data_IF_009619616938
#
_entry.id   IF_009619616938
#
_cell.length_a   1.000
_cell.length_b   1.000
_cell.length_c   1.000
_cell.angle_alpha   90.00
_cell.angle_beta   90.00
_cell.angle_gamma   90.00
#
_symmetry.space_group_name_H-M   'P 1'
#
loop_
_entity.id
_entity.type
_entity.pdbx_description
1 polymer ?
#
# COMPACT_ATOMS: atom_id res chain seq x y z
N UNK A 1 -57.53 7.90 26.85
CA UNK A 1 -58.40 9.48 27.99
C UNK A 1 -57.19 9.86 28.92
N UNK A 2 -56.43 10.72 28.57
CA UNK A 2 -56.56 11.96 28.64
C UNK A 2 -56.40 12.11 30.02
N UNK A 3 -55.77 12.97 30.80
CA UNK A 3 -55.02 14.44 29.94
C UNK A 3 -53.71 14.79 30.55
N UNK A 4 -53.44 15.90 29.52
CA UNK A 4 -52.06 16.87 29.88
C UNK A 4 -52.89 17.70 31.05
N UNK A 5 -52.09 18.65 31.56
CA UNK A 5 -51.79 19.90 31.74
C UNK A 5 -50.48 20.87 31.24
N UNK A 6 -51.18 22.16 30.63
CA UNK A 6 -50.50 23.03 30.54
C UNK A 6 -49.97 23.99 31.67
N UNK A 7 -49.06 24.60 31.00
CA UNK A 7 -49.62 26.60 31.58
C UNK A 7 -48.83 26.70 32.72
N UNK A 8 -47.73 27.76 32.68
CA UNK A 8 -47.65 29.27 32.55
C UNK A 8 -45.85 29.73 32.86
N UNK A 9 -45.30 30.63 32.07
CA UNK A 9 -45.32 31.79 32.18
C UNK A 9 -44.42 32.42 32.91
N UNK A 10 -43.01 33.20 32.50
CA UNK A 10 -42.55 34.18 32.45
C UNK A 10 -42.21 35.47 33.71
N UNK A 11 -41.02 35.43 33.74
CA UNK A 11 -40.29 36.45 33.48
C UNK A 11 -38.56 36.99 33.44
N UNK A 12 -38.61 37.69 32.54
CA UNK A 12 -36.78 38.44 31.98
C UNK A 12 -36.69 39.67 33.45
N UNK A 13 -35.62 39.50 33.77
CA UNK A 13 -34.57 40.09 33.92
C UNK A 13 -33.02 40.25 33.23
N UNK A 14 -32.90 41.19 32.60
CA UNK A 14 -31.64 41.89 31.70
C UNK A 14 -29.97 41.83 32.51
N UNK A 15 -29.51 41.91 31.27
CA UNK A 15 -28.29 42.82 31.40
C UNK A 15 -27.00 42.65 32.11
N UNK A 16 -25.91 41.94 31.70
CA UNK A 16 -24.67 42.26 31.34
C UNK A 16 -23.85 42.11 30.71
N UNK A 17 -23.37 42.64 30.11
CA UNK A 17 -22.37 42.19 28.83
C UNK A 17 -20.94 42.26 29.28
N UNK A 18 -20.32 40.61 28.84
CA UNK A 18 -19.14 40.79 29.11
C UNK A 18 -18.56 40.34 27.65
N UNK A 19 -18.08 40.83 27.22
CA UNK A 19 -16.73 40.06 25.96
C UNK A 19 -16.01 39.04 26.06
N UNK A 20 -16.81 38.16 25.76
CA UNK A 20 -15.41 36.97 25.30
C UNK A 20 -14.68 37.08 24.57
N UNK A 21 -13.93 37.15 24.17
CA UNK A 21 -12.83 38.30 22.90
C UNK A 21 -12.52 36.35 22.18
N UNK A 22 -12.65 36.16 20.91
CA UNK A 22 -12.59 35.01 20.46
C UNK A 22 -10.81 34.73 20.04
N UNK A 23 -10.35 34.31 20.80
CA UNK A 23 -9.45 33.38 20.91
C UNK A 23 -9.16 32.19 19.60
N UNK A 24 -9.48 33.03 18.58
CA UNK A 24 -9.03 31.98 17.32
C UNK A 24 -7.64 32.08 16.73
N UNK A 25 -6.71 31.63 17.92
CA UNK A 25 -5.24 31.21 17.63
C UNK A 25 -4.90 30.77 16.46
N UNK A 26 -4.37 31.28 15.19
CA UNK A 26 -4.20 30.96 14.52
C UNK A 26 -2.58 29.87 14.55
N UNK A 27 -2.75 28.84 14.57
CA UNK A 27 -1.91 27.70 14.38
C UNK A 27 -0.79 27.39 13.47
N UNK A 28 -0.62 28.64 12.73
CA UNK A 28 0.03 28.89 11.65
C UNK A 28 1.58 29.67 11.81
N UNK A 29 1.59 29.23 13.09
CA UNK A 29 3.34 30.37 13.85
C UNK A 29 4.19 28.84 14.00
N UNK A 30 4.20 27.67 13.80
CA UNK A 30 5.26 26.84 14.58
C UNK A 30 5.43 25.87 13.72
N UNK A 31 5.38 26.13 12.00
CA UNK A 31 6.18 25.70 11.13
C UNK A 31 7.09 26.66 10.85
N UNK A 32 8.64 26.43 11.38
CA UNK A 32 9.81 26.45 10.46
C UNK A 32 9.93 26.94 8.98
N UNK A 33 10.15 28.13 8.40
CA UNK A 33 9.75 28.44 7.20
C UNK A 33 10.49 27.81 6.25
N UNK A 34 12.11 27.38 7.27
CA UNK A 34 13.36 26.10 6.67
C UNK A 34 12.77 25.13 6.53
N UNK A 35 12.39 24.18 7.46
CA UNK A 35 10.75 22.81 7.10
C UNK A 35 10.30 23.08 6.23
N UNK A 36 9.66 24.23 5.87
CA UNK A 36 8.52 24.36 4.89
C UNK A 36 9.55 23.64 3.58
N UNK A 37 10.34 24.95 3.32
CA UNK A 37 11.13 24.69 1.96
C UNK A 37 12.05 23.40 2.34
N UNK A 38 11.90 22.65 3.06
CA UNK A 38 12.95 21.28 3.13
C UNK A 38 11.77 20.07 2.80
N UNK A 39 10.68 20.30 2.84
CA UNK A 39 9.46 19.46 2.17
C UNK A 39 9.19 19.53 0.76
N UNK A 40 9.26 20.61 0.20
CA UNK A 40 9.15 21.19 -1.58
C UNK A 40 9.73 20.27 -2.08
N UNK A 41 11.35 19.89 -1.53
CA UNK A 41 12.23 19.63 -2.53
C UNK A 41 12.40 17.85 -2.33
N UNK A 42 12.37 17.53 -3.23
CA UNK A 42 12.60 15.63 -3.53
C UNK A 42 13.56 14.77 -3.45
N UNK A 43 13.58 13.96 -2.54
CA UNK A 43 15.09 13.34 -1.80
C UNK A 43 15.28 13.38 -3.34
N UNK A 44 15.04 12.84 -4.67
CA UNK A 44 16.00 12.15 -5.39
C UNK A 44 16.54 14.00 -6.05
N UNK A 45 16.38 14.90 -6.03
CA UNK A 45 17.03 16.25 -6.08
C UNK A 45 18.13 16.54 -5.06
N UNK A 46 17.54 15.93 -4.25
CA UNK A 46 18.67 16.76 -2.49
C UNK A 46 19.78 15.49 -2.68
N UNK A 47 20.00 14.27 -3.29
CA UNK A 47 20.90 13.44 -3.75
C UNK A 47 21.75 13.68 -5.06
N UNK A 48 21.28 14.34 -5.83
CA UNK A 48 21.81 14.45 -7.02
C UNK A 48 22.51 16.46 -7.28
N UNK A 49 22.77 16.95 -5.86
CA UNK A 49 23.07 18.62 -5.92
C UNK A 49 25.27 17.82 -6.09
N UNK A 50 25.66 18.68 -6.44
CA UNK A 50 27.12 18.54 -6.60
C UNK A 50 27.69 18.41 -5.18
N UNK A 51 28.14 17.24 -4.76
CA UNK A 51 28.83 17.21 -3.31
C UNK A 51 28.32 16.19 -2.26
N UNK A 52 26.92 15.37 -3.19
CA UNK A 52 26.05 14.40 -2.29
C UNK A 52 25.73 14.95 -1.30
N UNK A 53 24.52 14.77 -0.38
CA UNK A 53 24.43 14.39 1.29
C UNK A 53 25.50 14.12 1.81
N UNK A 54 26.31 14.01 3.15
CA UNK A 54 26.91 13.61 3.71
C UNK A 54 26.20 13.04 5.18
N UNK A 55 25.50 13.67 5.73
CA UNK A 55 24.48 13.62 6.28
C UNK A 55 22.77 13.55 6.08
N UNK A 56 22.09 12.85 7.00
CA UNK A 56 20.36 13.71 6.51
C UNK A 56 19.92 14.26 7.51
N UNK A 57 19.00 15.05 7.02
CA UNK A 57 18.49 15.87 7.85
C UNK A 57 17.61 14.96 9.23
N UNK A 58 17.76 15.28 10.39
CA UNK A 58 16.84 15.12 12.18
C UNK A 58 15.33 14.06 11.60
N UNK A 59 15.15 15.07 10.72
CA UNK A 59 13.59 14.46 10.44
C UNK A 59 13.16 13.37 9.74
N UNK A 60 14.31 12.61 9.35
CA UNK A 60 14.17 11.18 8.61
C UNK A 60 14.74 10.35 9.56
N UNK A 61 14.96 10.97 10.94
CA UNK A 61 15.54 9.77 11.83
C UNK A 61 14.65 8.88 12.31
N UNK A 62 14.12 7.49 12.14
CA UNK A 62 13.34 6.91 12.05
C UNK A 62 13.70 5.87 13.50
N UNK A 63 15.28 5.54 12.92
CA UNK A 63 15.45 4.45 14.11
C UNK A 63 16.63 5.27 15.09
N UNK A 64 16.24 5.40 16.37
CA UNK A 64 16.13 6.10 17.75
C UNK A 64 17.33 4.77 18.95
N UNK A 65 18.09 5.20 19.09
CA UNK A 65 19.07 4.06 20.12
C UNK A 65 17.39 3.07 20.24
N UNK A 66 17.04 3.79 20.72
CA UNK A 66 15.42 3.33 21.72
C UNK A 66 14.86 2.13 20.90
N UNK A 67 14.82 2.30 19.44
CA UNK A 67 13.76 1.86 18.31
C UNK A 67 15.05 1.54 17.26
N UNK A 68 15.80 0.36 18.09
CA UNK A 68 16.80 -0.14 16.41
C UNK A 68 16.37 -1.08 15.86
N UNK A 69 16.44 -1.37 14.46
CA UNK A 69 15.54 -2.09 13.79
C UNK A 69 15.76 -3.89 14.18
N UNK A 70 15.43 -4.46 14.32
CA UNK A 70 15.60 -6.04 14.61
C UNK A 70 16.17 -6.16 13.89
N UNK A 71 16.86 -6.69 13.27
CA UNK A 71 18.51 -7.65 12.34
C UNK A 71 17.74 -8.16 11.53
N UNK A 72 17.59 -8.00 10.51
CA UNK A 72 16.76 -9.73 9.99
C UNK A 72 17.87 -10.60 9.91
N UNK A 73 16.48 -11.80 10.78
CA UNK A 73 17.53 -13.18 11.18
C UNK A 73 18.27 -13.15 9.23
N UNK A 74 20.29 -13.79 9.80
CA UNK A 74 20.58 -13.92 8.82
C UNK A 74 19.69 -15.22 7.95
N UNK A 75 19.50 -14.92 6.29
CA UNK A 75 19.13 -15.97 5.57
C UNK A 75 19.81 -17.47 5.37
N UNK A 76 20.47 -17.73 6.35
CA UNK A 76 21.36 -19.16 6.90
C UNK A 76 20.35 -19.84 8.18
N UNK A 77 19.84 -18.59 8.62
CA UNK A 77 18.82 -19.54 10.37
C UNK A 77 17.76 -19.72 9.66
N UNK A 78 17.35 -19.42 8.40
CA UNK A 78 15.89 -19.36 8.33
C UNK A 78 15.52 -20.55 7.03
N UNK A 79 14.68 -21.45 7.90
CA UNK A 79 14.87 -22.51 6.95
C UNK A 79 13.53 -22.65 5.77
N UNK A 80 12.88 -21.29 6.03
CA UNK A 80 11.59 -21.34 5.41
C UNK A 80 11.79 -20.29 4.69
N UNK A 81 12.05 -20.41 3.30
CA UNK A 81 11.89 -19.52 2.08
C UNK A 81 10.44 -19.33 1.48
N UNK A 82 10.68 -17.65 1.11
CA UNK A 82 9.05 -17.73 0.29
C UNK A 82 8.63 -18.52 -0.48
N UNK A 83 7.66 -19.00 -0.38
CA UNK A 83 6.80 -20.00 -1.48
C UNK A 83 6.88 -19.25 -3.12
N UNK A 84 7.02 -20.14 -3.91
CA UNK A 84 7.12 -19.53 -5.38
C UNK A 84 5.84 -20.47 -6.20
N UNK A 85 5.15 -19.43 -6.58
CA UNK A 85 4.01 -19.64 -7.79
C UNK A 85 3.97 -20.53 -8.80
N UNK A 86 4.00 -21.24 -9.56
CA UNK A 86 4.41 -21.12 -10.94
C UNK A 86 2.81 -21.15 -11.48
N UNK A 87 2.94 -19.77 -12.23
CA UNK A 87 1.33 -19.32 -13.01
C UNK A 87 0.98 -20.08 -14.32
N UNK A 88 1.48 -20.92 -14.38
CA UNK A 88 1.31 -21.32 -15.92
C UNK A 88 0.54 -22.73 -15.76
N UNK A 89 1.43 -23.44 -14.27
CA UNK A 89 0.44 -24.52 -13.97
C UNK A 89 -0.85 -24.30 -12.94
N UNK A 90 -1.39 -23.18 -12.85
CA UNK A 90 -2.73 -22.70 -13.22
C UNK A 90 -3.59 -22.18 -13.83
N UNK A 91 -3.18 -22.16 -15.28
CA UNK A 91 -3.73 -21.02 -15.78
C UNK A 91 -4.02 -22.26 -17.32
N UNK A 92 -2.58 -23.12 -17.55
CA UNK A 92 -2.47 -24.61 -18.27
C UNK A 92 -2.37 -25.65 -18.31
N UNK A 93 -2.21 -25.63 -16.62
CA UNK A 93 -1.37 -27.53 -16.05
C UNK A 93 -2.92 -28.29 -16.50
N UNK A 94 -2.39 -29.56 -16.44
CA UNK A 94 -3.45 -30.89 -16.23
C UNK A 94 -3.95 -30.20 -14.85
N UNK A 95 -5.54 -30.80 -14.53
CA UNK A 95 -6.64 -30.86 -13.81
C UNK A 95 -5.76 -30.86 -12.36
N UNK A 96 -5.08 -32.12 -12.13
CA UNK A 96 -4.10 -32.63 -11.12
C UNK A 96 -2.87 -31.40 -10.77
N UNK A 97 -1.95 -31.05 -11.87
CA UNK A 97 -1.23 -29.98 -11.21
C UNK A 97 -1.56 -28.75 -11.08
N UNK A 98 -3.06 -27.96 -11.67
CA UNK A 98 -3.99 -26.68 -10.86
C UNK A 98 -4.48 -27.25 -10.20
N UNK A 99 -5.09 -28.46 -9.22
CA UNK A 99 -5.55 -28.95 -7.85
C UNK A 99 -4.31 -28.61 -6.88
N UNK A 100 -3.06 -29.03 -7.12
CA UNK A 100 -1.84 -28.70 -6.48
C UNK A 100 -1.26 -27.53 -6.54
N UNK A 101 -1.27 -26.37 -7.46
CA UNK A 101 -0.85 -25.02 -7.26
C UNK A 101 -1.61 -24.32 -6.32
N UNK A 102 -3.08 -24.55 -6.57
CA UNK A 102 -4.19 -24.36 -6.07
C UNK A 102 -4.03 -24.08 -4.64
N UNK A 103 -3.59 -25.67 -4.14
CA UNK A 103 -3.05 -25.81 -2.45
C UNK A 103 -2.00 -25.34 -1.91
N UNK A 104 -1.16 -25.15 -2.81
CA UNK A 104 0.30 -24.14 -3.16
C UNK A 104 0.27 -22.61 -2.36
N UNK A 105 -0.93 -22.07 -3.21
CA UNK A 105 -1.36 -20.84 -3.62
C UNK A 105 -1.73 -20.30 -2.25
N UNK A 106 -2.85 -21.66 -1.75
CA UNK A 106 -3.53 -21.25 -0.50
C UNK A 106 -2.42 -21.49 0.95
N UNK A 107 -1.84 -22.26 0.73
CA UNK A 107 -0.52 -22.18 1.71
C UNK A 107 0.11 -20.80 1.99
N UNK A 108 0.92 -20.78 0.56
CA UNK A 108 1.61 -19.45 1.08
C UNK A 108 0.42 -18.54 1.03
N UNK A 109 -0.38 -18.28 0.92
CA UNK A 109 -1.45 -17.12 2.09
C UNK A 109 -1.53 -17.12 2.93
N UNK A 110 -1.97 -18.31 3.85
CA UNK A 110 -2.02 -18.50 4.77
C UNK A 110 -0.90 -18.38 5.69
N UNK A 111 0.06 -19.19 5.23
CA UNK A 111 1.57 -19.03 6.06
C UNK A 111 2.07 -17.77 6.42
N UNK A 112 2.28 -17.23 4.70
CA UNK A 112 3.62 -16.30 4.78
C UNK A 112 2.37 -14.89 4.46
N UNK A 113 1.42 -15.01 3.49
CA UNK A 113 0.50 -13.85 3.04
C UNK A 113 1.58 -13.23 1.76
N UNK A 114 2.88 -13.74 1.66
CA UNK A 114 3.55 -13.51 0.37
C UNK A 114 4.15 -14.53 -0.46
N UNK A 115 4.54 -14.39 -1.63
CA UNK A 115 4.80 -15.29 -2.39
C UNK A 115 5.43 -14.84 -4.04
N UNK A 116 6.12 -15.43 -4.45
CA UNK A 116 6.58 -15.10 -5.94
C UNK A 116 6.14 -16.10 -6.76
N UNK A 117 5.84 -15.21 -7.84
CA UNK A 117 5.01 -15.44 -9.03
C UNK A 117 5.87 -15.67 -10.78
N UNK A 118 6.33 -16.76 -11.02
CA UNK A 118 7.14 -17.03 -12.05
C UNK A 118 5.83 -17.88 -13.46
N UNK A 119 6.48 -17.46 -14.36
CA UNK A 119 5.75 -17.93 -15.55
C UNK A 119 4.56 -17.32 -15.82
N UNK A 120 4.37 -16.39 -15.81
CA UNK A 120 3.08 -15.41 -15.70
C UNK A 120 3.07 -14.99 -16.62
N UNK A 121 3.45 -14.80 -17.83
CA UNK A 121 3.27 -14.23 -19.12
C UNK A 121 3.52 -13.02 -19.66
N UNK A 122 3.60 -12.33 -18.28
CA UNK A 122 4.02 -10.60 -19.05
C UNK A 122 5.49 -10.30 -19.45
N UNK A 123 5.68 -9.71 -20.39
CA UNK A 123 6.60 -9.58 -20.80
C UNK A 123 7.78 -9.23 -20.15
N UNK A 124 9.29 -9.70 -20.09
CA UNK A 124 10.50 -9.15 -19.14
C UNK A 124 10.95 -7.58 -19.93
N UNK A 125 10.30 -7.66 -21.26
CA UNK A 125 11.14 -6.35 -21.60
C UNK A 125 9.68 -5.30 -21.06
N UNK A 126 8.56 -5.55 -21.05
CA UNK A 126 7.48 -4.64 -20.88
C UNK A 126 7.49 -4.18 -19.13
N UNK A 127 7.90 -5.33 -18.42
CA UNK A 127 8.49 -4.70 -16.79
C UNK A 127 9.39 -4.12 -16.98
N UNK A 128 10.69 -4.32 -17.62
CA UNK A 128 11.49 -3.63 -17.37
C UNK A 128 11.78 -2.09 -18.23
N UNK A 129 11.03 -1.73 -19.38
CA UNK A 129 10.87 -0.43 -19.78
C UNK A 129 9.23 -0.28 -19.01
N UNK A 130 8.99 -0.50 -18.05
CA UNK A 130 7.65 0.01 -17.13
C UNK A 130 8.91 0.47 -15.90
N UNK A 131 9.91 0.28 -15.37
CA UNK A 131 10.58 0.65 -13.98
C UNK A 131 11.40 1.60 -15.01
N UNK A 132 12.16 1.24 -16.36
CA UNK A 132 13.55 2.69 -16.93
C UNK A 132 11.89 3.61 -16.53
N UNK A 133 10.65 3.77 -17.46
CA UNK A 133 9.95 4.63 -17.47
C UNK A 133 9.58 5.44 -16.27
N UNK A 134 9.25 4.83 -15.10
CA UNK A 134 9.47 5.45 -13.45
C UNK A 134 10.49 6.15 -13.00
N UNK A 135 11.91 5.84 -13.54
CA UNK A 135 12.98 5.87 -13.54
C UNK A 135 13.08 7.42 -14.00
N UNK A 136 12.72 7.52 -15.24
CA UNK A 136 12.66 8.74 -16.21
C UNK A 136 11.79 10.04 -15.95
N UNK A 137 10.55 9.51 -14.92
CA UNK A 137 9.70 10.35 -14.39
C UNK A 137 10.43 11.10 -12.98
N UNK A 138 10.91 10.26 -12.29
CA UNK A 138 11.86 11.00 -11.23
C UNK A 138 12.59 11.72 -11.12
N UNK A 139 13.17 11.24 -12.54
CA UNK A 139 14.61 12.29 -13.26
C UNK A 139 13.83 13.82 -13.61
N UNK A 140 12.10 14.29 -14.03
CA UNK A 140 12.25 15.33 -14.36
C UNK A 140 12.24 16.39 -13.64
N UNK A 141 12.24 17.51 -13.95
CA UNK A 141 12.47 18.87 -12.95
C UNK A 141 11.47 18.63 -11.78
N UNK A 142 11.46 19.03 -10.58
CA UNK A 142 10.59 19.47 -9.37
C UNK A 142 9.39 20.19 -10.17
N UNK A 143 9.50 21.18 -10.59
CA UNK A 143 8.18 21.78 -10.90
C UNK A 143 7.15 20.60 -11.67
N UNK A 144 7.90 20.22 -12.57
CA UNK A 144 7.10 19.01 -13.80
C UNK A 144 6.35 18.23 -13.04
N UNK A 145 7.18 17.51 -11.68
CA UNK A 145 6.78 16.72 -11.17
C UNK A 145 5.37 17.39 -10.23
N UNK A 146 5.76 17.98 -9.47
CA UNK A 146 4.45 19.27 -8.53
C UNK A 146 3.43 19.42 -9.47
N UNK A 147 3.31 19.19 -10.89
CA UNK A 147 2.15 19.48 -11.47
C UNK A 147 1.11 18.45 -11.21
N UNK A 148 1.77 16.82 -10.09
CA UNK A 148 1.22 16.01 -9.88
C UNK A 148 0.85 15.65 -8.49
N UNK A 149 1.11 16.80 -8.02
CA UNK A 149 1.36 16.73 -6.30
C UNK A 149 -0.50 16.63 -5.83
N UNK A 150 -0.78 15.23 -5.59
CA UNK A 150 -2.04 15.44 -4.71
C UNK A 150 -2.09 15.59 -3.44
N UNK A 151 -3.70 15.88 -2.82
CA UNK A 151 -4.11 15.88 -1.67
C UNK A 151 -4.37 14.79 -0.79
N UNK A 152 -5.08 14.30 -1.37
CA UNK A 152 -6.46 12.86 -1.21
C UNK A 152 -5.80 11.70 -1.42
N UNK A 153 -6.04 10.79 -0.53
CA UNK A 153 -5.69 9.27 -1.07
C UNK A 153 -6.56 8.84 -2.73
N UNK A 154 -8.17 9.31 -2.31
CA UNK A 154 -8.74 9.43 -3.83
C UNK A 154 -8.17 9.84 -4.72
N UNK A 155 -7.22 11.07 -5.34
CA UNK A 155 -6.95 11.83 -6.51
C UNK A 155 -6.22 10.83 -7.09
N UNK A 156 -6.93 11.32 -8.40
CA UNK A 156 -6.47 10.17 -9.46
C UNK A 156 -5.07 10.01 -9.77
N UNK A 157 -4.09 10.73 -9.37
CA UNK A 157 -3.01 10.82 -9.63
C UNK A 157 -2.18 11.71 -8.52
N UNK A 158 -1.43 11.33 -7.82
CA UNK A 158 -0.52 11.45 -6.62
C UNK A 158 1.11 11.33 -6.48
N UNK A 159 1.58 12.37 -6.53
CA UNK A 159 2.99 12.72 -6.83
C UNK A 159 3.40 13.46 -5.22
N UNK A 160 4.39 12.77 -4.27
CA UNK A 160 4.78 13.16 -2.97
C UNK A 160 6.28 12.69 -2.85
N UNK A 161 6.48 13.23 -1.47
CA UNK A 161 7.44 12.74 -1.42
C UNK A 161 7.39 12.23 0.58
N UNK A 162 8.16 11.36 1.08
CA UNK A 162 7.61 11.15 2.43
C UNK A 162 6.06 11.61 2.81
N UNK A 163 5.14 10.78 2.73
CA UNK A 163 3.86 10.41 3.42
C UNK A 163 4.23 10.92 5.00
N UNK A 164 3.53 12.10 5.41
CA UNK A 164 3.86 12.12 6.77
C UNK A 164 2.28 11.44 7.59
N UNK A 165 2.48 10.66 8.18
CA UNK A 165 1.13 10.87 9.33
C UNK A 165 1.41 11.61 10.16
N UNK A 166 0.38 12.24 10.38
CA UNK A 166 0.12 13.37 11.91
C UNK A 166 0.15 12.86 13.05
N UNK A 167 0.53 11.75 13.10
CA UNK A 167 1.30 10.90 14.46
C UNK A 167 2.58 10.79 14.45
N UNK A 168 3.52 10.61 13.81
CA UNK A 168 4.92 10.88 13.35
C UNK A 168 5.48 12.12 13.40
N UNK A 169 6.12 12.73 13.35
CA UNK A 169 6.87 13.88 12.96
C UNK A 169 8.15 13.68 12.09
N UNK A 170 7.85 12.02 12.11
CA UNK A 170 9.11 11.47 10.70
C UNK A 170 9.34 11.40 9.60
N UNK A 171 10.19 11.73 8.47
CA UNK A 171 9.94 11.40 7.08
C UNK A 171 10.47 10.15 6.56
N UNK A 172 9.78 9.62 5.94
CA UNK A 172 10.42 8.53 4.84
C UNK A 172 11.49 9.05 3.82
N UNK A 173 11.97 8.09 3.57
CA UNK A 173 13.51 8.49 2.36
C UNK A 173 12.79 8.05 1.19
N UNK A 174 11.53 8.34 0.72
CA UNK A 174 11.20 8.06 -0.28
C UNK A 174 10.26 9.03 -1.49
N UNK A 175 10.99 9.58 -2.22
CA UNK A 175 9.69 10.09 -3.29
C UNK A 175 8.91 8.73 -3.91
N UNK A 176 7.73 9.07 -4.56
CA UNK A 176 6.68 8.48 -5.14
C UNK A 176 5.43 8.67 -5.67
N UNK A 177 5.15 8.59 -7.02
CA UNK A 177 3.94 8.75 -7.94
C UNK A 177 3.27 7.64 -7.65
N UNK A 178 1.54 7.99 -7.88
CA UNK A 178 0.85 6.63 -7.71
C UNK A 178 -0.18 7.35 -8.85
N UNK A 179 -1.09 6.34 -9.98
CA UNK A 179 -2.06 6.56 -10.70
C UNK A 179 -2.61 5.43 -10.77
N UNK A 180 -4.17 6.37 -10.35
CA UNK A 180 -5.52 4.91 -10.49
C UNK A 180 -5.63 4.65 -12.38
N UNK A 181 -5.94 3.26 -12.82
CA UNK A 181 -5.52 2.82 -13.78
C UNK A 181 -6.96 1.97 -14.06
N UNK A 182 -7.35 2.14 -13.50
CA UNK A 182 -8.83 1.40 -13.42
C UNK A 182 -9.84 2.13 -11.76
N UNK A 183 -11.09 1.96 -12.22
CA UNK A 183 -11.89 2.00 -13.71
C UNK A 183 -11.84 2.62 -14.27
N UNK A 184 -11.30 4.23 -13.98
CA UNK A 184 -10.89 4.89 -14.78
C UNK A 184 -9.37 5.37 -15.31
N UNK A 185 -8.88 5.61 -16.29
CA UNK A 185 -7.35 5.07 -17.02
C UNK A 185 -6.74 6.79 -16.49
N UNK A 186 -5.67 7.05 -15.47
CA UNK A 186 -4.82 7.72 -15.20
C UNK A 186 -3.68 8.00 -15.51
N UNK A 187 -2.64 8.48 -15.65
CA UNK A 187 -1.56 8.65 -16.06
C UNK A 187 -0.41 10.04 -16.43
N UNK A 188 0.34 9.92 -15.62
CA UNK A 188 1.10 11.23 -15.49
C UNK A 188 1.67 11.36 -17.31
N UNK A 189 1.27 12.90 -17.95
CA UNK A 189 1.72 12.96 -19.26
C UNK A 189 2.93 12.90 -19.83
N UNK A 190 3.90 13.03 -18.74
CA UNK A 190 5.13 12.74 -18.78
C UNK A 190 5.95 11.85 -17.97
N UNK A 191 6.98 10.89 -18.44
CA UNK A 191 7.81 11.52 -19.22
C UNK A 191 7.33 10.83 -20.90
N UNK A 192 7.43 11.43 -21.88
CA UNK A 192 7.21 10.85 -23.43
C UNK A 192 6.74 8.93 -23.57
N UNK A 193 5.87 8.41 -23.65
CA UNK A 193 5.14 6.93 -23.80
C UNK A 193 5.00 6.84 -22.10
N UNK A 194 4.71 6.99 -20.93
CA UNK A 194 4.67 6.81 -20.25
C UNK A 194 2.84 6.05 -19.83
N UNK A 195 2.38 6.57 -20.97
CA UNK A 195 1.02 6.33 -20.91
C UNK A 195 0.49 5.19 -21.76
N UNK A 196 1.57 4.62 -22.68
CA UNK A 196 1.15 3.56 -23.21
C UNK A 196 1.83 2.56 -22.60
N UNK A 197 2.95 2.90 -22.10
CA UNK A 197 3.86 1.60 -21.15
C UNK A 197 2.70 0.99 -19.82
N UNK A 198 2.07 2.35 -19.08
CA UNK A 198 1.67 1.67 -18.40
C UNK A 198 0.16 1.63 -18.70
N UNK A 199 -0.45 1.52 -19.61
CA UNK A 199 -1.89 1.21 -20.11
C UNK A 199 -1.48 -0.73 -20.41
N UNK A 200 -0.37 -1.29 -21.41
CA UNK A 200 -0.69 -2.34 -21.49
C UNK A 200 -0.01 -2.67 -20.18
N UNK A 201 1.16 -2.46 -19.42
CA UNK A 201 1.37 -3.17 -17.86
C UNK A 201 0.54 -3.15 -17.64
N UNK A 202 -0.18 -2.30 -17.09
CA UNK A 202 -1.76 -2.77 -16.69
C UNK A 202 -2.73 -3.34 -16.28
N UNK A 203 -2.71 -3.73 -18.01
CA UNK A 203 -3.87 -4.56 -18.77
C UNK A 203 -3.33 -6.17 -18.33
N UNK A 204 -2.09 -6.35 -18.71
CA UNK A 204 -1.55 -7.60 -18.52
C UNK A 204 -1.37 -8.13 -16.97
N UNK A 205 -0.76 -6.99 -16.05
CA UNK A 205 -0.83 -6.91 -14.73
C UNK A 205 -2.45 -7.70 -14.16
N UNK A 206 -3.63 -6.80 -14.65
CA UNK A 206 -4.78 -7.02 -14.11
C UNK A 206 -5.72 -8.65 -14.59
N UNK A 207 -4.99 -8.98 -16.22
CA UNK A 207 -4.87 -10.39 -16.23
C UNK A 207 -4.32 -11.67 -15.40
N UNK A 208 -3.19 -11.32 -15.09
CA UNK A 208 -2.41 -12.01 -13.84
C UNK A 208 -3.35 -12.24 -12.34
N UNK A 209 -3.62 -10.92 -11.88
CA UNK A 209 -4.47 -10.58 -10.13
C UNK A 209 -5.86 -11.50 -10.92
N UNK A 210 -6.19 -11.11 -11.90
CA UNK A 210 -7.71 -12.13 -11.67
C UNK A 210 -7.29 -13.65 -11.78
N UNK A 211 -6.24 -13.92 -12.46
CA UNK A 211 -6.20 -15.34 -12.19
C UNK A 211 -5.71 -15.97 -11.08
N UNK A 212 -4.82 -15.40 -10.50
CA UNK A 212 -5.02 -15.39 -9.09
C UNK A 212 -5.81 -15.32 -8.19
N UNK A 213 -6.75 -14.79 -8.02
CA UNK A 213 -7.59 -14.33 -7.35
C UNK A 213 -8.55 -15.70 -7.51
N UNK A 214 -8.55 -16.07 -8.86
CA UNK A 214 -9.35 -17.36 -8.89
C UNK A 214 -9.18 -18.77 -7.86
N UNK A 215 -7.84 -18.81 -8.56
CA UNK A 215 -6.91 -19.68 -7.74
C UNK A 215 -7.08 -19.66 -6.26
N UNK A 216 -6.92 -18.23 -5.90
CA UNK A 216 -7.34 -17.94 -4.61
C UNK A 216 -8.83 -18.02 -3.95
N UNK A 217 -9.79 -17.84 -4.91
CA UNK A 217 -11.26 -18.73 -4.31
C UNK A 217 -10.95 -20.32 -4.02
N UNK A 218 -10.60 -20.92 -5.06
CA UNK A 218 -10.59 -22.36 -5.48
C UNK A 218 -10.13 -23.20 -4.04
N UNK A 219 -8.86 -22.24 -3.66
CA UNK A 219 -8.04 -22.73 -2.26
C UNK A 219 -8.53 -22.63 -1.34
N UNK A 220 -9.82 -21.22 -1.03
CA UNK A 220 -10.54 -21.43 0.37
C UNK A 220 -12.20 -22.22 0.19
N UNK A 221 -12.11 -22.92 -0.86
CA UNK A 221 -12.94 -23.79 -0.95
C UNK A 221 -14.14 -22.84 -1.48
N UNK A 222 -14.60 -21.96 -2.19
CA UNK A 222 -15.13 -20.96 -3.01
C UNK A 222 -15.50 -21.42 -4.19
N UNK A 223 -16.15 -20.79 -5.09
CA UNK A 223 -16.35 -20.50 -6.32
C UNK A 223 -15.49 -20.40 -6.90
N UNK A 224 -14.71 -20.39 -8.37
CA UNK A 224 -13.57 -19.81 -9.42
C UNK A 224 -13.56 -18.55 -9.21
N UNK A 225 -15.19 -17.83 -9.39
CA UNK A 225 -14.86 -16.46 -10.17
C UNK A 225 -15.84 -15.63 -7.83
N UNK A 226 -15.90 -16.63 -7.24
CA UNK A 226 -16.11 -15.82 -6.44
C UNK A 226 -15.68 -14.39 -5.86
N UNK A 227 -14.43 -13.97 -5.68
CA UNK A 227 -13.60 -13.19 -5.26
C UNK A 227 -14.06 -11.44 -6.46
N UNK A 228 -14.08 -12.35 -7.48
CA UNK A 228 -14.13 -11.14 -9.20
C UNK A 228 -15.76 -10.82 -8.72
N UNK A 229 -16.62 -11.77 -8.36
CA UNK A 229 -18.13 -11.27 -8.35
C UNK A 229 -18.86 -10.36 -7.05
N UNK A 230 -18.07 -11.12 -5.80
CA UNK A 230 -18.23 -10.53 -3.94
C UNK A 230 -17.48 -9.20 -4.15
N UNK A 231 -16.15 -8.83 -5.11
CA UNK A 231 -15.90 -7.21 -4.97
C UNK A 231 -15.94 -6.35 -5.83
N UNK A 232 -17.19 -6.73 -7.06
CA UNK A 232 -17.31 -6.30 -7.87
C UNK A 232 -15.58 -5.55 -8.92
N UNK A 233 -15.81 -7.12 -9.47
CA UNK A 233 -14.32 -6.23 -9.99
C UNK A 233 -14.08 -6.13 -11.21
N UNK A 234 -15.09 -6.11 -11.95
CA UNK A 234 -15.77 -5.15 -13.51
C UNK A 234 -15.44 -3.41 -13.13
N UNK A 235 -15.59 -2.96 -11.96
CA UNK A 235 -15.16 -1.67 -11.45
C UNK A 235 -14.24 -1.50 -10.23
N UNK A 236 -13.38 -2.88 -10.05
CA UNK A 236 -12.64 -2.89 -9.45
C UNK A 236 -11.45 -1.62 -9.27
N UNK A 237 -10.73 -1.17 -8.26
CA UNK A 237 -9.82 -0.46 -8.29
C UNK A 237 -8.52 -0.99 -8.34
N UNK A 238 -8.13 -0.40 -9.48
CA UNK A 238 -6.19 -0.66 -9.94
C UNK A 238 -5.55 0.88 -9.65
N UNK A 239 -4.50 0.52 -8.64
CA UNK A 239 -3.62 1.49 -8.64
C UNK A 239 -2.24 0.99 -8.88
N UNK A 240 -1.46 1.92 -9.96
CA UNK A 240 0.17 1.89 -9.88
C UNK A 240 0.48 2.78 -8.80
N UNK A 241 1.70 2.37 -7.97
CA UNK A 241 2.15 3.36 -7.23
C UNK A 241 3.98 2.87 -7.34
N UNK A 242 4.98 3.75 -7.80
CA UNK A 242 5.66 3.67 -8.27
C UNK A 242 7.04 4.43 -6.91
N UNK A 243 7.94 3.76 -6.06
CA UNK A 243 8.81 4.43 -5.42
C UNK A 243 9.95 4.17 -5.75
N UNK A 244 10.38 5.70 -5.65
CA UNK A 244 11.92 5.45 -5.51
C UNK A 244 12.72 5.96 -4.22
N UNK A 245 13.55 4.85 -3.85
CA UNK A 245 14.55 5.10 -2.83
C UNK A 245 15.65 5.63 -3.38
N UNK A 246 16.31 6.59 -2.98
CA UNK A 246 18.01 7.05 -3.45
C UNK A 246 18.45 6.61 -2.27
N UNK A 247 19.93 6.79 -2.70
CA UNK A 247 21.04 6.08 -1.81
C UNK A 247 20.72 7.14 -0.56
N UNK A 248 21.00 6.76 0.34
CA UNK A 248 20.82 7.31 1.77
C UNK A 248 22.51 7.49 2.36
N UNK A 249 23.03 8.46 2.85
CA UNK A 249 23.90 8.21 3.20
C UNK A 249 24.40 7.78 4.73
N UNK A 250 23.30 7.46 5.67
CA UNK A 250 22.73 7.25 6.83
C UNK A 250 21.91 6.30 7.10
N UNK A 251 21.80 5.55 5.97
CA UNK A 251 20.72 4.12 5.86
C UNK A 251 20.73 2.91 7.24
N UNK A 252 21.09 3.15 8.13
CA UNK A 252 20.85 2.78 9.59
C UNK A 252 20.06 3.43 10.76
N UNK A 253 19.68 4.70 10.33
CA UNK A 253 18.91 5.65 10.62
C UNK A 253 17.98 6.27 10.36
N UNK A 254 17.27 5.65 8.60
CA UNK A 254 16.55 6.17 7.56
C UNK A 254 15.98 4.99 7.30
N UNK A 255 14.41 4.68 7.15
CA UNK A 255 13.51 4.18 6.64
C UNK A 255 13.43 4.52 5.25
N UNK A 256 13.14 4.00 4.22
CA UNK A 256 12.53 4.10 3.14
C UNK A 256 11.03 4.01 3.54
N UNK A 257 10.15 2.51 3.61
CA UNK A 257 8.89 2.90 4.04
C UNK A 257 8.34 1.65 4.67
N UNK A 258 8.09 2.15 6.37
CA UNK A 258 7.91 1.82 7.71
C UNK A 258 6.87 1.05 7.34
N UNK A 259 7.13 -0.57 8.69
CA UNK A 259 6.24 -1.50 8.42
C UNK A 259 4.75 -1.00 8.36
N UNK A 260 4.41 -1.50 7.99
CA UNK A 260 2.69 -1.82 7.26
C UNK A 260 1.91 -2.51 6.29
N UNK A 261 0.73 -2.88 6.12
CA UNK A 261 -0.24 -3.88 5.00
C UNK A 261 -0.50 -2.97 4.17
N UNK A 262 -0.91 -3.44 2.64
CA UNK A 262 -1.22 -3.04 2.10
C UNK A 262 -3.06 -3.53 2.09
N UNK A 263 -3.84 -1.88 1.30
CA UNK A 263 -5.03 -1.82 1.49
C UNK A 263 -5.53 -2.90 -0.28
N UNK A 264 -6.21 -3.39 -0.19
CA UNK A 264 -7.00 -4.04 -1.49
C UNK A 264 -7.15 -5.50 -1.60
N UNK A 265 -7.18 -6.02 -2.36
CA UNK A 265 -6.99 -7.86 -2.07
C UNK A 265 -5.46 -8.46 -2.38
N UNK A 266 -4.92 -8.17 -3.29
CA UNK A 266 -3.56 -8.22 -4.26
C UNK A 266 -2.40 -7.15 -3.95
N UNK A 267 -1.42 -7.32 -4.30
CA UNK A 267 -0.34 -6.27 -4.96
C UNK A 267 0.63 -7.03 -5.29
N UNK A 268 0.57 -6.88 -7.08
CA UNK A 268 1.86 -7.39 -7.68
C UNK A 268 2.97 -6.49 -7.42
N UNK A 269 3.66 -6.33 -7.31
CA UNK A 269 5.33 -5.64 -7.51
C UNK A 269 6.43 -6.46 -8.04
N UNK A 270 7.02 -5.83 -8.73
CA UNK A 270 8.55 -5.69 -9.49
C UNK A 270 9.40 -4.27 -9.15
N UNK A 271 10.67 -4.70 -9.11
CA UNK A 271 11.26 -3.63 -9.15
C UNK A 271 13.11 -3.94 -9.62
N UNK A 272 13.54 -2.98 -9.55
CA UNK A 272 14.83 -2.77 -10.30
C UNK A 272 16.12 -4.16 -9.91
N UNK A 273 15.94 -4.92 -9.21
CA UNK A 273 16.65 -5.81 -8.67
C UNK A 273 17.65 -5.69 -7.13
N UNK A 274 17.23 -4.06 -6.97
CA UNK A 274 17.68 -3.82 -5.58
C UNK A 274 17.27 -4.23 -4.23
N UNK A 275 17.72 -4.88 -3.46
CA UNK A 275 17.65 -5.12 -2.15
C UNK A 275 16.89 -4.50 -0.93
N UNK A 276 16.24 -4.28 -0.28
CA UNK A 276 15.52 -3.73 0.87
C UNK A 276 13.89 -3.90 1.05
N UNK A 277 13.23 -4.94 0.27
CA UNK A 277 12.15 -5.24 0.89
C UNK A 277 12.36 -6.47 2.13
N UNK A 278 11.43 -6.18 3.19
CA UNK A 278 11.29 -7.46 4.04
C UNK A 278 9.95 -7.32 4.41
N UNK A 279 10.10 -8.75 4.77
CA UNK A 279 8.47 -8.88 5.23
C UNK A 279 8.03 -9.64 6.65
N UNK A 280 7.55 -9.31 7.79
CA UNK A 280 7.33 -9.63 8.59
C UNK A 280 6.56 -11.22 9.06
N UNK A 281 7.27 -12.20 9.32
CA UNK A 281 6.74 -14.01 9.17
C UNK A 281 7.47 -14.83 10.45
N UNK A 282 6.64 -14.88 11.78
CA UNK A 282 6.86 -15.57 12.57
C UNK A 282 7.13 -14.83 13.50
N UNK A 283 7.40 -13.00 13.83
CA UNK A 283 7.70 -12.37 14.31
C UNK A 283 9.26 -11.84 13.92
N UNK A 284 9.41 -12.40 12.87
CA UNK A 284 10.87 -12.01 12.52
C UNK A 284 10.96 -11.29 11.48
N UNK A 285 11.61 -10.14 10.72
CA UNK A 285 11.99 -9.84 9.37
C UNK A 285 12.41 -10.69 8.38
N UNK A 286 12.24 -10.99 7.57
CA UNK A 286 12.59 -11.57 6.47
C UNK A 286 12.92 -10.76 5.17
N UNK A 287 13.74 -11.19 4.16
CA UNK A 287 14.43 -10.45 3.23
C UNK A 287 13.74 -10.95 2.18
N UNK A 288 13.59 -10.26 1.14
CA UNK A 288 12.20 -10.89 0.41
C UNK A 288 13.22 -10.21 -1.09
N UNK A 289 14.05 -11.87 -1.62
CA UNK A 289 14.78 -11.84 -2.54
C UNK A 289 13.51 -12.74 -4.14
N UNK A 290 13.58 -11.82 -4.96
CA UNK A 290 13.06 -11.89 -6.09
C UNK A 290 14.12 -12.15 -7.55
N UNK A 291 13.72 -12.95 -8.35
CA UNK A 291 14.43 -12.84 -9.86
C UNK A 291 13.32 -11.57 -10.30
N UNK A 292 14.80 -11.18 -11.50
CA UNK A 292 13.97 -9.67 -12.13
C UNK A 292 12.70 -9.75 -12.97
N UNK A 293 12.37 -11.21 -13.32
CA UNK A 293 11.13 -11.76 -14.42
C UNK A 293 10.41 -12.36 -13.21
N UNK A 294 10.07 -12.17 -12.13
CA UNK A 294 9.34 -12.79 -11.17
C UNK A 294 8.16 -11.57 -10.28
N UNK A 295 7.28 -11.53 -10.00
CA UNK A 295 6.41 -10.52 -9.65
C UNK A 295 6.44 -10.98 -7.89
N UNK A 296 6.97 -10.30 -6.74
CA UNK A 296 6.73 -10.68 -5.43
C UNK A 296 4.85 -10.68 -5.47
N UNK A 297 4.33 -11.33 -4.78
CA UNK A 297 2.38 -10.81 -4.18
C UNK A 297 2.72 -10.80 -3.17
N UNK A 298 2.22 -9.69 -2.72
CA UNK A 298 1.20 -9.98 -1.31
C UNK A 298 -0.14 -9.88 -1.18
N UNK A 299 -0.49 -10.54 -0.29
CA UNK A 299 -2.14 -10.65 0.12
C UNK A 299 -2.20 -8.94 0.80
N UNK A 300 -3.33 -8.35 0.72
CA UNK A 300 -4.07 -7.10 1.26
C UNK A 300 -4.94 -7.21 1.93
N UNK A 301 -5.54 -5.97 2.98
CA UNK A 301 -6.50 -6.14 4.57
C UNK A 301 -7.68 -6.56 3.96
N UNK A 302 -8.15 -6.26 2.66
CA UNK A 302 -9.54 -6.74 2.50
C UNK A 302 -9.35 -8.24 2.34
N UNK A 303 -8.58 -9.08 1.65
CA UNK A 303 -8.21 -10.38 1.36
C UNK A 303 -8.59 -11.23 2.64
N UNK A 304 -8.27 -10.47 3.54
CA UNK A 304 -7.66 -11.07 4.97
C UNK A 304 -8.96 -10.92 5.83
N UNK A 305 -10.11 -9.85 5.54
CA UNK A 305 -11.10 -9.52 5.78
C UNK A 305 -12.08 -10.75 5.02
N UNK A 306 -12.14 -10.74 3.69
CA UNK A 306 -13.08 -11.61 3.28
C UNK A 306 -12.78 -12.85 3.70
N UNK A 307 -11.62 -13.71 3.23
CA UNK A 307 -11.12 -14.74 4.29
C UNK A 307 -11.26 -14.87 5.58
N UNK A 308 -12.00 -14.35 6.18
CA UNK A 308 -12.43 -14.21 7.45
C UNK A 308 -11.37 -14.43 8.28
N UNK A 309 -9.81 -13.61 7.85
CA UNK A 309 -8.55 -13.67 8.60
C UNK A 309 -7.69 -15.33 8.70
N UNK A 310 -8.19 -16.15 7.63
CA UNK A 310 -7.30 -17.47 6.91
C UNK A 310 -6.42 -16.85 6.28
N UNK A 311 -6.62 -15.93 5.44
CA UNK A 311 -5.12 -15.78 5.01
C UNK A 311 -5.07 -14.30 5.39
N UNK A 312 -3.17 -14.34 5.11
CA UNK A 312 -3.09 -12.49 6.21
C UNK A 312 -2.04 -11.83 5.16
N UNK A 313 -2.65 -10.65 5.58
CA UNK A 313 -1.69 -9.46 5.19
C UNK A 313 -0.73 -8.93 5.95
N UNK A 314 0.11 -9.47 5.49
CA UNK A 314 1.53 -9.54 6.22
C UNK A 314 2.25 -7.90 6.50
N UNK A 315 2.63 -8.16 7.79
CA UNK A 315 3.77 -6.47 7.48
C UNK A 315 4.38 -6.44 6.88
N UNK A 316 4.67 -5.65 6.18
CA UNK A 316 6.31 -5.54 5.06
C UNK A 316 6.98 -4.14 5.21
N UNK A 317 8.29 -3.56 5.12
CA UNK A 317 8.88 -2.25 5.39
C UNK A 317 9.89 -2.44 4.12
N UNK A 318 10.20 -1.55 3.54
CA UNK A 318 11.66 -1.28 2.91
C UNK A 318 12.35 -0.29 3.67
N UNK A 319 13.60 -1.18 3.30
CA UNK A 319 14.67 -0.44 3.86
C UNK A 319 15.22 0.52 2.55
N UNK A 320 16.51 1.34 3.26
CA UNK A 320 17.35 2.13 2.11
C UNK A 320 18.75 1.41 2.59
N UNK A 321 19.54 1.54 1.68
CA UNK A 321 21.17 1.01 1.23
C UNK A 321 21.69 3.29 0.85
N UNK A 322 23.26 2.82 1.14
CA UNK A 322 24.20 3.65 0.79
C UNK A 322 24.72 4.38 -0.60
N UNK A 323 24.39 3.05 -1.35
CA UNK A 323 24.91 3.06 -2.92
C UNK A 323 23.82 3.54 -3.83
N UNK A 324 23.27 2.46 -3.84
CA UNK A 324 21.96 2.38 -5.17
C UNK A 324 21.00 2.67 -4.72
N UNK A 325 20.50 3.18 -6.18
CA UNK A 325 18.93 3.92 -5.56
C UNK A 325 18.39 2.42 -6.29
N UNK A 326 17.08 2.47 -4.86
CA UNK A 326 16.13 1.24 -5.45
C UNK A 326 14.66 1.75 -6.34
N UNK A 327 14.19 1.20 -6.97
CA UNK A 327 12.97 0.93 -7.55
C UNK A 327 11.91 0.25 -7.42
N UNK A 328 10.91 0.51 -7.19
CA UNK A 328 9.79 -0.51 -6.70
C UNK A 328 8.53 0.03 -7.19
N UNK A 329 7.75 -0.83 -7.85
CA UNK A 329 6.21 -0.68 -8.47
C UNK A 329 5.72 -1.20 -8.16
N UNK A 330 4.82 -1.57 -7.17
CA UNK A 330 3.31 -2.13 -6.59
C UNK A 330 2.17 -1.82 -7.43
N UNK A 331 1.64 -2.69 -7.84
CA UNK A 331 0.29 -2.44 -8.92
C UNK A 331 -0.84 -3.63 -7.52
N UNK A 332 -1.34 -2.23 -6.70
CA UNK A 332 -2.73 -3.22 -5.67
C UNK A 332 -4.18 -2.98 -6.73
N UNK A 333 -4.77 -4.09 -6.23
CA UNK A 333 -5.85 -4.51 -6.99
C UNK A 333 -6.85 -3.81 -5.30
N UNK A 334 -8.05 -3.55 -6.11
CA UNK A 334 -8.81 -3.50 -4.64
C UNK A 334 -10.40 -3.43 -4.90
N UNK A 335 -11.33 -4.10 -4.28
CA UNK A 335 -12.46 -4.04 -4.34
C UNK A 335 -12.82 -2.43 -5.41
N UNK A 336 -14.42 -2.84 -5.92
CA UNK A 336 -15.19 -1.51 -6.39
C UNK A 336 -15.52 -0.56 -4.88
N UNK A 337 -15.50 0.82 -5.10
CA UNK A 337 -15.07 1.42 -4.00
C UNK A 337 -16.04 1.88 -2.74
N UNK A 338 -17.36 1.45 -3.32
CA UNK A 338 -18.70 1.81 -2.68
C UNK A 338 -18.79 0.05 -2.01
N UNK A 339 -18.27 -0.94 -2.82
CA UNK A 339 -18.37 -2.51 -1.89
C UNK A 339 -18.32 -2.08 -0.51
N UNK A 340 -19.09 -3.35 0.26
CA UNK A 340 -18.78 -3.24 1.59
C UNK A 340 -18.14 -4.49 1.60
N UNK A 341 -17.21 -4.45 1.91
CA UNK A 341 -16.07 -5.49 2.23
C UNK A 341 -16.51 -6.80 3.71
N UNK A 342 -16.68 -7.78 3.45
CA UNK A 342 -17.30 -8.42 4.77
C UNK A 342 -16.60 -9.78 4.56
N UNK A 343 -16.39 -10.68 5.90
CA UNK A 343 -16.14 -12.26 6.18
C UNK A 343 -16.94 -12.78 4.84
N UNK A 344 -16.00 -13.59 3.80
CA UNK A 344 -17.85 -14.33 2.69
C UNK A 344 -18.58 -15.46 3.74
N UNK A 345 -19.90 -15.54 3.51
CA UNK A 345 -20.81 -15.98 4.61
C UNK A 345 -20.27 -17.76 4.36
N UNK A 346 -19.42 -17.88 3.55
CA UNK A 346 -19.00 -19.27 3.34
C UNK A 346 -18.13 -19.97 4.16
N UNK A 347 -17.43 -18.53 4.65
CA UNK A 347 -16.10 -19.49 5.55
C UNK A 347 -15.95 -18.78 7.12
N UNK A 348 -17.82 -18.36 6.93
CA UNK A 348 -18.20 -18.03 8.68
C UNK A 348 -19.19 -19.06 9.27
N UNK A 349 -18.91 -19.24 10.39
CA UNK A 349 -19.57 -20.18 10.88
C UNK A 349 -20.13 -19.41 12.67
N UNK A 350 -21.46 -19.36 12.96
CA UNK A 350 -21.38 -18.55 14.58
C UNK A 350 -20.76 -19.26 15.72
N UNK A 351 -20.84 -20.67 16.11
CA UNK A 351 -20.15 -21.17 16.80
C UNK A 351 -19.07 -21.62 16.70
N UNK A 352 -18.37 -22.15 15.67
CA UNK A 352 -17.06 -22.73 15.46
C UNK A 352 -16.18 -21.64 15.06
N UNK A 353 -16.52 -20.59 13.93
CA UNK A 353 -15.41 -19.58 13.15
C UNK A 353 -16.55 -18.44 12.74
N UNK A 354 -17.03 -17.87 14.03
CA UNK A 354 -17.65 -16.35 13.93
C UNK A 354 -16.59 -15.16 13.40
N UNK A 355 -17.32 -14.30 12.73
CA UNK A 355 -17.35 -13.11 11.50
C UNK A 355 -15.74 -12.57 12.54
N UNK A 356 -15.11 -12.32 12.20
CA UNK A 356 -13.20 -12.21 12.97
C UNK A 356 -13.62 -10.37 12.56
N UNK A 357 -14.49 -9.49 11.37
CA UNK A 357 -14.09 -8.26 10.71
C UNK A 357 -15.70 -7.87 11.19
N UNK A 358 -16.01 -6.46 11.12
CA UNK A 358 -17.21 -5.81 10.32
C UNK A 358 -17.10 -5.46 9.20
N UNK A 359 -17.97 -5.32 8.57
CA UNK A 359 -18.21 -5.16 7.11
C UNK A 359 -18.11 -3.04 7.00
N UNK A 360 -17.08 -3.55 6.15
CA UNK A 360 -16.72 -1.65 5.84
C UNK A 360 -16.94 -1.08 4.41
N UNK A 361 -17.18 -0.16 3.78
CA UNK A 361 -16.92 0.12 2.35
C UNK A 361 -15.42 0.18 1.97
N UNK A 362 -14.97 -0.14 1.37
CA UNK A 362 -13.53 0.19 0.81
C UNK A 362 -12.75 1.63 0.65
N UNK A 363 -14.24 2.88 0.50
CA UNK A 363 -13.84 3.98 0.33
C UNK A 363 -13.49 4.17 1.72
N UNK A 364 -14.28 4.28 2.45
CA UNK A 364 -14.64 4.75 3.97
C UNK A 364 -12.91 3.99 4.91
N UNK A 365 -12.77 2.82 4.20
CA UNK A 365 -11.22 2.26 4.82
C UNK A 365 -10.28 2.89 3.97
N UNK A 366 -10.41 3.92 3.03
CA UNK A 366 -8.99 4.20 2.38
C UNK A 366 -8.99 5.80 3.08
N UNK A 367 -10.16 6.46 3.42
CA UNK A 367 -10.37 7.45 3.65
C UNK A 367 -9.74 7.56 5.51
N UNK A 368 -10.30 6.51 6.22
CA UNK A 368 -9.38 5.87 7.49
C UNK A 368 -7.80 5.93 7.40
N UNK A 369 -7.22 5.26 6.03
CA UNK A 369 -5.80 5.56 5.92
C UNK A 369 -5.05 6.53 5.97
N UNK A 370 -6.32 7.30 5.04
CA UNK A 370 -5.66 9.21 5.09
C UNK A 370 -5.57 9.56 6.42
N UNK A 371 -6.63 9.64 7.12
CA UNK A 371 -6.74 10.34 7.93
C UNK A 371 -5.57 9.51 9.18
N UNK A 372 -5.22 8.47 9.17
CA UNK A 372 -3.97 7.54 10.12
C UNK A 372 -5.13 7.56 11.42
N UNK A 373 -6.85 7.67 11.54
CA UNK A 373 -7.26 7.17 12.56
C UNK A 373 -6.87 5.27 12.82
N UNK A 374 -5.51 5.32 13.27
CA UNK A 374 -5.19 3.59 13.93
C UNK A 374 -5.69 2.95 13.04
N UNK A 375 -4.74 1.57 12.86
CA UNK A 375 -4.89 0.96 12.00
C UNK A 375 -6.60 0.29 11.65
N UNK A 376 -6.82 1.06 10.56
CA UNK A 376 -8.00 0.93 9.65
C UNK A 376 -8.48 -0.24 9.48
N UNK A 377 -7.70 -1.51 9.71
CA UNK A 377 -7.90 -2.91 9.94
C UNK A 377 -8.56 -3.56 11.16
N UNK A 378 -7.90 -2.40 11.91
CA UNK A 378 -8.22 -2.96 13.53
C UNK A 378 -9.66 -2.42 14.04
N UNK A 379 -9.95 -1.32 13.47
CA UNK A 379 -11.31 -0.65 13.54
C UNK A 379 -12.59 -1.95 12.67
N UNK A 380 -12.21 -2.38 12.55
CA UNK A 380 -13.02 -3.71 11.61
C UNK A 380 -13.10 -5.05 12.70
N UNK A 381 -12.57 -5.06 13.43
CA UNK A 381 -12.15 -6.26 14.24
C UNK A 381 -13.22 -6.08 15.27
#
# INVERSE_FOLDING_TARGET
MIPIPKHSSVSAVASSSSSCDSDNQNYSHLINPNIIIIIMISISQRTQTSGGLTSIPTAYNYFTPNNIPDQPVSDELFEDSIPTIDFSLLTSGTPEQRSKIVNELGKACRDWGFFLVINHGVPDSLMKVMIETCEEFFKLTEEKKQEYAGKHILDPIFYGTSINGAATQVLFWRDFIKFFVRPKFHCPAKPTGFRDISMEYSKRTWEVARELMKGISMSLGLEEGYIEKAMNLDSGLQIVAANLYPPCPEPKVAIGLPPHSDHGLLTLLIHNGQRGLQVQHKGNWVNVYSNPNAFVVNIGDHMEILSNGTYKSAFHRALVNGTDARISIPILFGPELETVVNPAPELVDNETNPPAFAGMKYREYLEMLQAKTINAKLSQK
#
